data_IF_631086940017
#
_entry.id   IF_631086940017
#
_cell.length_a   1.000
_cell.length_b   1.000
_cell.length_c   1.000
_cell.angle_alpha   90.00
_cell.angle_beta   90.00
_cell.angle_gamma   90.00
#
_symmetry.space_group_name_H-M   'P 1'
#
loop_
_entity.id
_entity.type
_entity.pdbx_description
1 polymer ?
#
# COMPACT_ATOMS: atom_id res chain seq x y z
N UNK A 1 -2.57 -0.78 0.40
CA UNK A 1 -3.52 -1.98 0.36
C UNK A 1 -4.64 -1.09 -0.32
N UNK A 2 -5.36 -1.27 -1.71
CA UNK A 2 -6.43 -0.25 -2.02
C UNK A 2 -7.68 -1.13 -2.59
N UNK A 3 -8.89 -0.45 -2.53
CA UNK A 3 -10.35 -0.05 -2.65
C UNK A 3 -9.75 -1.06 -4.07
N UNK A 4 -11.21 -2.11 -4.67
CA UNK A 4 -11.64 -2.63 -5.44
C UNK A 4 -12.13 -1.85 -6.59
N UNK A 5 -12.81 -0.93 -6.23
CA UNK A 5 -13.57 0.57 -7.33
C UNK A 5 -14.08 1.72 -6.58
N UNK A 6 -14.66 2.52 -7.25
CA UNK A 6 -14.61 3.40 -6.83
C UNK A 6 -16.50 4.28 -7.35
N UNK A 7 -16.84 4.98 -7.21
CA UNK A 7 -18.37 5.27 -7.55
C UNK A 7 -18.22 6.94 -8.48
N UNK A 8 -18.45 6.60 -9.38
CA UNK A 8 -18.28 7.94 -10.30
C UNK A 8 -20.03 8.40 -10.03
N UNK A 9 -20.38 9.76 -10.03
CA UNK A 9 -21.42 11.07 -9.46
C UNK A 9 -22.11 10.72 -10.71
N UNK A 10 -23.35 10.54 -10.50
CA UNK A 10 -24.46 10.32 -11.47
C UNK A 10 -25.78 9.88 -11.31
N UNK A 11 -27.31 10.04 -12.18
CA UNK A 11 -28.34 10.02 -11.59
C UNK A 11 -28.25 8.29 -11.18
N UNK A 12 -27.14 7.29 -11.83
CA UNK A 12 -27.40 6.17 -11.49
C UNK A 12 -25.62 5.53 -11.34
N UNK A 13 -25.63 5.82 -9.79
CA UNK A 13 -23.94 5.26 -8.80
C UNK A 13 -23.28 4.47 -9.70
N UNK A 14 -22.52 4.87 -10.66
CA UNK A 14 -21.42 3.85 -11.59
C UNK A 14 -20.71 3.26 -11.04
N UNK A 15 -20.60 2.06 -10.83
CA UNK A 15 -19.49 1.11 -10.25
C UNK A 15 -17.96 0.94 -11.40
N UNK A 16 -17.09 1.72 -10.86
CA UNK A 16 -15.96 1.99 -11.65
C UNK A 16 -14.37 1.15 -11.06
N UNK A 17 -14.68 0.24 -11.67
CA UNK A 17 -12.52 -0.59 -11.33
C UNK A 17 -11.46 0.53 -11.24
N UNK A 18 -11.22 0.51 -9.94
CA UNK A 18 -9.82 1.52 -9.67
C UNK A 18 -8.61 0.94 -10.50
N UNK A 19 -7.99 1.29 -11.33
CA UNK A 19 -6.75 1.34 -11.60
C UNK A 19 -6.01 0.03 -10.46
N UNK A 20 -4.68 -0.53 -11.16
CA UNK A 20 -3.66 -1.63 -10.21
C UNK A 20 -2.85 -0.98 -9.75
N UNK A 21 -2.48 -0.46 -8.76
CA UNK A 21 -1.35 0.41 -8.21
C UNK A 21 -0.06 -0.72 -7.47
N UNK A 22 0.86 -0.79 -7.81
CA UNK A 22 2.22 -1.31 -7.16
C UNK A 22 2.32 -1.31 -5.81
N UNK A 23 1.72 -1.36 -5.10
CA UNK A 23 1.82 -0.87 -3.58
C UNK A 23 3.14 -2.16 -3.08
N UNK A 24 2.69 -3.45 -3.26
CA UNK A 24 3.65 -4.28 -2.82
C UNK A 24 5.18 -3.90 -3.30
N UNK A 25 5.40 -3.62 -5.17
CA UNK A 25 6.77 -3.08 -4.92
C UNK A 25 7.08 -1.80 -4.88
N UNK A 26 6.21 -0.81 -4.28
CA UNK A 26 6.44 0.14 -3.06
C UNK A 26 7.16 0.14 -1.79
N UNK A 27 6.35 -0.88 -1.11
CA UNK A 27 6.69 -1.04 0.11
C UNK A 27 7.89 -2.46 -0.31
N UNK A 28 8.53 -2.70 -1.39
CA UNK A 28 9.23 -3.86 -1.23
C UNK A 28 10.72 -3.08 -1.74
N UNK A 29 10.50 -1.89 -2.31
CA UNK A 29 12.20 -0.85 -2.63
C UNK A 29 12.23 -0.06 -1.21
N UNK A 30 10.62 0.31 -0.27
CA UNK A 30 11.57 0.50 0.65
C UNK A 30 11.91 -0.45 1.98
N UNK A 31 11.33 -1.24 2.25
CA UNK A 31 12.19 -2.38 2.81
C UNK A 31 13.77 -2.42 3.01
N UNK A 32 14.07 -2.47 1.33
CA UNK A 32 15.23 -2.79 0.94
C UNK A 32 16.30 -1.88 1.29
N UNK A 33 15.90 -0.12 0.90
CA UNK A 33 16.30 1.09 1.69
C UNK A 33 16.72 1.30 3.42
N UNK A 34 15.70 0.86 3.89
CA UNK A 34 15.41 0.78 5.30
C UNK A 34 16.75 -0.09 5.88
N UNK A 35 17.27 -1.07 5.11
CA UNK A 35 17.71 -1.99 5.61
C UNK A 35 19.17 -1.61 4.90
N UNK A 36 19.40 -0.70 3.79
CA UNK A 36 20.22 0.13 3.56
C UNK A 36 20.83 0.99 4.70
N UNK A 37 20.21 1.50 5.33
CA UNK A 37 19.98 2.62 5.92
C UNK A 37 20.92 2.44 7.65
N UNK A 38 20.42 1.04 7.80
CA UNK A 38 21.27 0.65 8.90
C UNK A 38 20.72 0.86 10.69
N UNK A 39 19.34 1.82 10.25
CA UNK A 39 19.35 2.36 11.88
C UNK A 39 17.56 1.95 12.53
N UNK A 40 17.78 1.91 14.10
CA UNK A 40 16.69 1.24 14.67
C UNK A 40 15.51 2.32 14.58
N UNK A 41 14.49 1.86 13.43
CA UNK A 41 12.86 2.43 13.81
C UNK A 41 12.01 1.39 13.71
N UNK A 42 11.19 1.38 13.51
CA UNK A 42 9.86 0.66 13.59
C UNK A 42 8.77 0.75 12.48
N UNK A 43 8.83 0.17 11.52
CA UNK A 43 7.69 0.43 10.35
C UNK A 43 6.64 -0.31 10.32
N UNK A 44 5.47 -0.06 10.72
CA UNK A 44 4.19 -0.48 10.24
C UNK A 44 3.24 -0.37 9.06
N UNK A 45 3.38 -1.25 8.23
CA UNK A 45 2.44 -1.84 7.13
C UNK A 45 0.89 -1.68 6.98
N UNK A 46 0.18 -1.57 7.02
CA UNK A 46 -1.47 -1.53 7.40
C UNK A 46 -2.12 -1.56 6.21
N UNK A 47 -3.33 -2.22 5.66
CA UNK A 47 -4.50 -1.90 4.79
C UNK A 47 -4.83 -0.51 5.06
N UNK A 48 -4.84 0.50 4.27
CA UNK A 48 -5.59 2.13 4.45
C UNK A 48 -7.25 1.90 4.77
N UNK A 49 -7.29 1.61 5.61
CA UNK A 49 -8.72 2.00 6.48
C UNK A 49 -8.24 3.32 7.61
N UNK A 50 -9.84 3.73 7.79
CA UNK A 50 -10.28 4.35 8.90
C UNK A 50 -9.39 3.78 10.29
N UNK A 51 -9.72 2.88 10.43
CA UNK A 51 -9.00 2.22 11.61
C UNK A 51 -7.78 2.00 11.77
N UNK A 52 -7.10 1.41 10.43
CA UNK A 52 -5.61 1.28 10.77
C UNK A 52 -4.70 2.82 11.14
N UNK A 53 -5.90 4.08 10.30
CA UNK A 53 -5.22 5.46 10.27
C UNK A 53 -5.32 5.93 11.93
N UNK A 54 -6.87 5.61 12.29
CA UNK A 54 -6.84 6.29 13.62
C UNK A 54 -5.77 5.65 14.43
N UNK A 55 -5.57 4.31 14.55
CA UNK A 55 -5.17 3.19 15.45
C UNK A 55 -3.68 3.96 15.06
N UNK A 56 -2.36 4.34 14.33
CA UNK A 56 -1.73 4.43 13.78
C UNK A 56 -1.57 6.17 14.39
N UNK A 57 -2.39 6.97 13.89
CA UNK A 57 -2.40 8.10 14.95
C UNK A 57 -2.35 7.91 16.50
N UNK A 58 -3.45 7.14 16.68
CA UNK A 58 -3.10 7.15 18.44
C UNK A 58 -2.21 6.46 19.05
N UNK A 59 -1.50 5.92 18.36
CA UNK A 59 -0.30 4.85 19.01
C UNK A 59 1.09 5.40 18.89
N UNK A 60 0.91 6.52 18.19
CA UNK A 60 2.54 7.61 17.89
C UNK A 60 3.29 7.19 16.36
N UNK A 61 2.77 7.91 15.49
CA UNK A 61 3.32 7.89 14.42
C UNK A 61 4.21 9.42 13.89
N UNK A 62 5.30 8.94 13.32
CA UNK A 62 6.24 10.35 13.63
C UNK A 62 5.96 10.65 11.78
N UNK A 63 6.09 9.28 10.83
CA UNK A 63 6.12 9.86 9.63
C UNK A 63 5.16 8.66 8.81
N UNK A 64 4.31 9.48 8.39
CA UNK A 64 3.18 8.59 7.60
C UNK A 64 3.19 8.30 5.91
N UNK A 65 3.36 7.59 5.91
CA UNK A 65 3.05 6.73 4.08
C UNK A 65 2.06 6.48 4.18
N UNK A 66 1.24 7.38 2.77
CA UNK A 66 -0.19 6.71 2.27
C UNK A 66 0.41 6.47 0.86
N UNK A 67 -0.23 5.31 0.60
CA UNK A 67 -0.05 4.45 -1.39
C UNK A 67 -1.53 4.15 -1.55
N UNK A 68 -2.21 5.03 -2.45
CA UNK A 68 -3.69 4.66 -2.96
C UNK A 68 -4.16 5.76 -3.74
N UNK A 69 -5.32 5.59 -4.32
CA UNK A 69 -6.13 6.71 -5.02
C UNK A 69 -6.36 8.05 -4.56
N UNK A 70 -6.51 8.95 -5.46
CA UNK A 70 -6.93 10.27 -4.94
C UNK A 70 -8.22 10.19 -6.00
N UNK A 71 -8.93 11.33 -5.64
CA UNK A 71 -10.08 11.86 -6.81
C UNK A 71 -10.62 13.29 -6.08
N UNK A 72 -10.19 14.31 -6.63
CA UNK A 72 -10.75 15.51 -6.64
C UNK A 72 -11.00 15.95 -5.02
N UNK A 73 -9.98 16.00 -4.59
CA UNK A 73 -9.87 16.46 -3.28
C UNK A 73 -10.05 15.40 -1.58
N UNK A 74 -10.44 14.33 -2.53
CA UNK A 74 -10.73 13.06 -1.52
C UNK A 74 -9.40 11.93 -1.72
N UNK A 75 -8.77 11.22 -0.76
CA UNK A 75 -8.54 10.12 -0.31
C UNK A 75 -8.82 8.83 -0.20
N UNK A 76 -8.29 8.15 -0.67
CA UNK A 76 -9.59 6.50 -1.15
C UNK A 76 -8.74 5.62 0.20
N UNK A 77 -9.66 5.63 0.93
CA UNK A 77 -9.44 4.06 1.60
C UNK A 77 -10.31 2.94 1.44
N UNK A 78 -10.10 1.98 1.82
CA UNK A 78 -10.69 1.10 2.33
C UNK A 78 -11.52 1.13 3.31
N UNK A 79 -12.75 0.67 3.10
CA UNK A 79 -13.49 0.76 4.23
C UNK A 79 -13.37 -0.72 4.91
N UNK A 80 -13.30 -0.41 6.40
CA UNK A 80 -13.43 -2.09 6.94
C UNK A 80 -14.38 -3.05 6.58
N UNK A 81 -13.56 -4.61 6.95
CA UNK A 81 -13.52 -5.72 6.57
C UNK A 81 -13.91 -6.23 5.17
N UNK A 82 -12.57 -5.79 4.37
CA UNK A 82 -12.16 -6.83 3.55
C UNK A 82 -13.07 -7.15 2.15
N UNK A 83 -14.10 -6.22 1.70
CA UNK A 83 -14.91 -6.02 0.88
C UNK A 83 -14.03 -5.67 -0.76
N UNK A 84 -13.76 -4.54 0.17
CA UNK A 84 -13.10 -3.77 -1.47
C UNK A 84 -13.62 -2.32 -1.37
N UNK A 85 -14.46 -1.97 -0.75
CA UNK A 85 -15.53 -0.91 -1.07
C UNK A 85 -14.84 0.52 -0.75
N UNK A 86 -14.72 1.54 -1.17
CA UNK A 86 -14.08 2.78 -0.88
C UNK A 86 -14.81 3.59 0.34
N UNK A 87 -13.63 4.13 1.06
CA UNK A 87 -14.12 5.27 1.95
C UNK A 87 -13.19 6.52 1.86
N UNK A 88 -14.04 7.57 1.22
CA UNK A 88 -13.36 8.55 0.73
C UNK A 88 -13.29 9.34 2.06
N UNK A 89 -11.99 10.08 2.10
CA UNK A 89 -11.68 10.59 3.14
C UNK A 89 -11.72 12.65 2.37
N UNK A 90 -12.55 13.58 2.80
CA UNK A 90 -12.28 14.84 2.47
C UNK A 90 -11.51 15.76 3.52
N UNK A 91 -11.18 16.38 2.86
CA UNK A 91 -10.04 17.76 3.59
C UNK A 91 -10.85 17.44 4.99
N UNK A 92 -11.98 18.16 5.48
CA UNK A 92 -12.75 18.08 6.28
C UNK A 92 -12.35 16.97 7.50
N UNK A 93 -12.05 15.44 6.71
CA UNK A 93 -12.64 14.32 7.50
C UNK A 93 -11.02 14.44 8.16
N UNK A 94 -9.74 14.50 7.00
CA UNK A 94 -7.83 15.11 7.78
C UNK A 94 -8.22 15.61 8.41
N UNK A 95 -8.49 16.87 8.47
CA UNK A 95 -8.57 18.01 9.37
C UNK A 95 -9.30 17.45 11.26
N UNK A 96 -10.23 16.71 11.04
CA UNK A 96 -10.77 15.81 11.71
C UNK A 96 -9.83 14.58 12.47
N UNK A 97 -8.92 13.98 11.85
CA UNK A 97 -7.98 12.85 12.19
C UNK A 97 -6.93 13.65 12.80
N UNK A 98 -6.37 15.10 12.49
CA UNK A 98 -5.62 15.54 12.38
C UNK A 98 -5.13 16.51 13.49
N UNK A 99 -6.53 17.18 13.42
CA UNK A 99 -6.83 18.30 14.16
C UNK A 99 -6.78 18.59 15.39
N UNK A 100 -6.98 17.49 16.05
CA UNK A 100 -6.90 17.44 17.62
C UNK A 100 -7.48 16.88 18.64
N UNK A 101 -7.92 15.47 19.07
CA UNK A 101 -8.21 15.25 20.25
C UNK A 101 -6.91 15.28 21.02
N UNK A 102 -6.62 16.00 22.60
CA UNK A 102 -5.87 15.88 23.55
C UNK A 102 -5.13 14.29 23.61
N UNK A 103 -4.13 14.05 23.35
CA UNK A 103 -3.23 12.90 23.10
C UNK A 103 -2.74 11.88 21.51
N UNK A 104 -3.67 12.00 20.86
CA UNK A 104 -3.17 12.05 19.37
C UNK A 104 -1.82 12.97 19.07
N UNK A 105 -0.98 11.81 18.47
CA UNK A 105 0.48 12.01 17.69
C UNK A 105 0.11 12.78 16.38
N UNK A 106 0.42 13.97 16.16
CA UNK A 106 0.80 14.29 14.53
C UNK A 106 1.72 14.16 14.03
N UNK A 107 2.03 13.43 12.80
CA UNK A 107 3.16 13.32 12.36
C UNK A 107 3.73 14.34 11.79
N UNK A 108 5.28 14.34 11.88
CA UNK A 108 5.86 15.63 11.10
C UNK A 108 5.93 15.64 9.53
N UNK A 109 5.66 14.22 9.03
CA UNK A 109 5.90 14.48 7.82
C UNK A 109 5.17 13.31 6.98
N UNK A 110 4.58 13.63 5.75
CA UNK A 110 3.26 12.93 5.64
C UNK A 110 3.97 12.77 3.85
N UNK A 111 3.92 11.43 3.55
CA UNK A 111 4.11 11.20 2.44
C UNK A 111 3.10 10.68 1.28
N UNK A 112 2.85 11.38 0.43
CA UNK A 112 1.47 10.91 -0.16
C UNK A 112 1.65 10.43 -1.55
N UNK A 113 1.57 9.02 -2.05
CA UNK A 113 2.10 8.21 -3.43
C UNK A 113 0.39 8.53 -4.03
N UNK A 114 -0.34 9.32 -4.47
CA UNK A 114 -1.34 9.19 -5.00
C UNK A 114 -1.38 9.90 -6.53
N UNK A 115 -2.97 9.50 -7.00
CA UNK A 115 -3.26 10.18 -8.54
C UNK A 115 -4.08 12.22 -7.50
N UNK A 116 -3.57 13.20 -7.98
CA UNK A 116 -3.93 14.35 -7.63
C UNK A 116 -3.39 14.34 -5.83
N UNK A 117 -2.57 14.31 -5.91
CA UNK A 117 -1.49 14.22 -4.80
C UNK A 117 -1.58 15.43 -3.90
N UNK A 118 -1.70 16.63 -5.16
CA UNK A 118 -1.42 18.17 -4.63
C UNK A 118 -2.29 18.61 -3.80
N UNK A 119 -3.91 18.05 -4.36
CA UNK A 119 -4.71 18.46 -3.14
C UNK A 119 -4.40 17.91 -2.08
N UNK A 120 -4.78 16.44 -1.99
CA UNK A 120 -4.42 15.86 -0.89
C UNK A 120 -3.43 16.01 -0.39
N UNK A 121 -2.24 16.72 -0.62
CA UNK A 121 -1.04 17.38 0.04
C UNK A 121 -1.57 18.58 0.74
N UNK A 122 -1.98 19.70 0.15
CA UNK A 122 -2.96 21.06 0.68
C UNK A 122 -3.65 20.48 2.34
N UNK A 123 -4.38 19.41 2.07
CA UNK A 123 -5.41 19.22 2.78
C UNK A 123 -4.50 18.53 4.10
N UNK A 124 -3.16 17.45 4.20
CA UNK A 124 -2.87 17.41 4.87
C UNK A 124 -1.58 18.70 5.45
N UNK A 125 -1.98 19.57 4.84
CA UNK A 125 -0.87 20.82 5.43
C UNK A 125 -2.23 22.16 6.18
N UNK A 126 -3.10 21.74 5.87
CA UNK A 126 -4.44 22.37 6.36
C UNK A 126 -4.72 22.31 7.43
N UNK A 127 -4.47 20.55 7.94
CA UNK A 127 -4.73 19.42 9.07
C UNK A 127 -3.35 19.91 9.87
N UNK A 128 -2.52 20.82 9.58
CA UNK A 128 -1.46 21.05 10.07
C UNK A 128 -0.38 20.64 10.06
N UNK A 129 0.04 19.87 9.36
CA UNK A 129 1.04 18.85 8.93
C UNK A 129 1.99 19.85 8.75
N UNK A 130 3.34 20.09 9.07
CA UNK A 130 4.66 21.35 8.70
C UNK A 130 4.77 20.70 7.45
N UNK A 131 5.11 19.27 7.39
CA UNK A 131 5.70 18.62 5.45
C UNK A 131 5.27 17.17 5.17
N UNK A 132 4.75 18.05 3.88
CA UNK A 132 4.12 17.02 3.10
C UNK A 132 4.69 16.68 1.93
N UNK A 133 4.86 15.50 1.39
CA UNK A 133 5.44 15.30 -0.01
C UNK A 133 4.42 14.66 -0.67
N UNK A 134 3.98 15.19 -1.44
CA UNK A 134 3.23 15.04 -2.69
C UNK A 134 3.61 14.64 -4.00
N UNK A 135 3.23 12.70 -4.23
CA UNK A 135 3.97 12.30 -5.75
C UNK A 135 2.60 11.83 -5.97
N UNK A 136 2.93 12.77 -7.88
CA UNK A 136 1.74 12.67 -8.55
C UNK A 136 1.39 11.85 -9.27
N UNK A 137 0.97 10.77 -9.15
CA UNK A 137 1.05 8.98 -9.79
C UNK A 137 -0.24 9.16 -11.06
N UNK A 138 0.26 8.76 -12.52
CA UNK A 138 -0.76 9.28 -13.29
C UNK A 138 0.20 8.94 -14.58
N UNK A 139 -0.94 9.06 -15.69
CA UNK A 139 -0.11 8.74 -17.16
C UNK A 139 1.27 9.18 -17.31
N UNK A 140 1.69 10.54 -16.63
CA UNK A 140 3.16 11.14 -16.78
C UNK A 140 4.01 10.67 -15.85
N UNK A 141 4.13 10.18 -14.57
CA UNK A 141 4.62 10.07 -13.46
C UNK A 141 4.54 7.75 -13.86
N UNK A 142 5.95 7.52 -13.98
CA UNK A 142 5.93 5.69 -14.20
C UNK A 142 5.90 5.58 -12.40
N UNK A 143 5.44 4.21 -11.96
CA UNK A 143 5.37 3.26 -10.55
C UNK A 143 6.68 3.34 -10.53
N UNK A 144 7.71 3.46 -11.49
CA UNK A 144 8.99 3.46 -11.10
C UNK A 144 10.07 4.35 -10.99
N UNK A 145 9.34 5.68 -11.61
CA UNK A 145 9.99 7.21 -10.94
C UNK A 145 9.77 6.95 -9.39
N UNK A 146 8.60 7.00 -9.41
CA UNK A 146 7.79 7.08 -7.78
C UNK A 146 8.77 6.51 -7.11
N UNK A 147 8.74 5.06 -6.81
CA UNK A 147 9.65 4.33 -6.19
C UNK A 147 10.90 4.59 -6.11
N UNK A 148 11.92 4.98 -6.85
CA UNK A 148 12.68 5.66 -6.92
C UNK A 148 13.21 6.58 -6.54
N UNK A 149 11.85 7.63 -6.37
CA UNK A 149 11.84 8.79 -5.63
C UNK A 149 11.69 8.97 -3.94
N UNK A 150 10.87 7.43 -3.91
CA UNK A 150 10.90 7.15 -2.39
C UNK A 150 11.58 6.74 -1.80
N UNK A 151 12.77 5.72 -2.57
CA UNK A 151 13.34 5.23 -2.26
C UNK A 151 14.81 5.86 -1.78
N UNK A 152 15.13 6.60 -2.71
CA UNK A 152 15.92 7.58 -2.30
C UNK A 152 15.94 8.46 -1.19
N UNK A 153 14.30 9.21 -1.12
CA UNK A 153 13.86 10.89 0.37
C UNK A 153 14.24 9.52 1.50
N UNK A 154 13.94 8.19 1.27
CA UNK A 154 13.67 7.93 3.08
C UNK A 154 15.22 7.31 3.25
N UNK A 155 15.98 7.48 2.25
CA UNK A 155 17.56 6.33 2.76
C UNK A 155 18.23 7.96 2.98
N UNK A 156 18.01 8.84 2.37
CA UNK A 156 18.30 10.42 2.97
C UNK A 156 18.11 10.94 4.48
N UNK A 157 16.55 10.56 4.31
CA UNK A 157 15.81 11.00 6.00
C UNK A 157 16.45 10.26 6.97
N UNK A 158 16.64 8.77 6.73
CA UNK A 158 17.46 7.70 8.00
C UNK A 158 18.64 8.46 7.87
N UNK A 159 19.34 8.61 7.04
CA UNK A 159 21.06 9.28 7.35
C UNK A 159 20.83 10.47 7.17
N UNK A 160 20.22 11.20 8.07
CA UNK A 160 20.10 12.57 8.74
C UNK A 160 19.95 13.98 8.34
N UNK A 161 19.70 13.48 6.69
CA UNK A 161 19.33 14.72 5.79
C UNK A 161 18.32 15.44 6.16
N UNK A 162 18.11 17.03 6.11
CA UNK A 162 16.91 17.63 5.99
C UNK A 162 15.81 16.91 5.38
N UNK A 163 14.37 17.14 5.38
CA UNK A 163 13.48 16.94 4.84
C UNK A 163 13.89 17.88 3.46
N UNK A 164 14.33 19.10 2.87
CA UNK A 164 14.37 19.40 1.71
C UNK A 164 15.48 18.88 1.42
N UNK A 165 16.70 18.55 1.83
CA UNK A 165 17.54 17.84 1.22
C UNK A 165 17.71 16.03 0.80
N UNK A 166 16.88 15.61 1.44
CA UNK A 166 16.41 14.01 1.28
C UNK A 166 15.58 14.47 -0.10
N UNK A 167 14.62 15.15 0.25
CA UNK A 167 13.70 15.80 -1.18
C UNK A 167 14.37 16.32 -2.93
N UNK A 168 15.34 17.02 -2.80
CA UNK A 168 16.23 17.12 -3.66
C UNK A 168 16.82 15.73 -4.32
N UNK A 169 17.24 15.12 -3.33
CA UNK A 169 18.15 13.66 -3.55
C UNK A 169 17.16 12.71 -3.92
N UNK A 170 15.91 13.04 -3.56
CA UNK A 170 15.09 11.87 -4.40
C UNK A 170 14.74 12.06 -5.66
N UNK A 171 14.57 13.60 -6.40
CA UNK A 171 14.90 14.35 -7.34
C UNK A 171 15.64 14.20 -8.11
N UNK A 172 17.09 14.01 -7.73
CA UNK A 172 18.25 13.90 -8.56
C UNK A 172 18.54 12.98 -8.95
N UNK A 173 18.15 11.43 -7.78
CA UNK A 173 18.03 10.39 -8.51
C UNK A 173 16.92 9.96 -9.76
N UNK A 174 15.78 10.46 -9.83
CA UNK A 174 15.26 9.82 -10.72
C UNK A 174 15.60 10.75 -12.02
N UNK A 175 16.10 12.00 -11.91
CA UNK A 175 16.91 12.63 -13.07
C UNK A 175 17.65 11.81 -13.83
N UNK A 176 19.02 11.89 -12.60
CA UNK A 176 19.85 9.98 -13.36
C UNK A 176 19.42 9.96 -13.80
N UNK A 177 18.46 8.83 -13.43
CA UNK A 177 17.73 7.40 -13.94
C UNK A 177 17.15 7.69 -15.74
N UNK A 178 16.20 8.66 -15.37
CA UNK A 178 15.94 9.38 -16.59
C UNK A 178 16.91 9.50 -18.03
N UNK A 179 17.78 10.62 -17.47
CA UNK A 179 19.16 10.64 -18.29
C UNK A 179 20.12 9.51 -19.03
N UNK A 180 20.06 8.56 -18.14
CA UNK A 180 21.00 7.86 -18.67
C UNK A 180 20.07 6.53 -19.26
N UNK A 181 18.44 6.45 -19.50
CA UNK A 181 17.77 6.31 -20.27
C UNK A 181 17.57 6.51 -21.20
N UNK A 182 17.59 7.48 -21.56
CA UNK A 182 17.57 8.33 -22.60
C UNK A 182 18.81 9.81 -22.81
N UNK A 183 19.57 9.64 -23.51
CA UNK A 183 20.34 11.02 -23.13
C UNK A 183 20.01 11.91 -24.40
N UNK A 184 19.00 12.31 -25.13
CA UNK A 184 19.19 13.03 -25.89
C UNK A 184 17.61 14.21 -25.34
N UNK A 185 17.40 14.28 -24.29
CA UNK A 185 17.14 15.45 -23.54
C UNK A 185 15.19 15.37 -23.70
N UNK A 186 15.06 15.32 -22.15
CA UNK A 186 13.56 15.56 -21.73
C UNK A 186 13.46 15.08 -20.46
N UNK A 187 14.54 14.52 -19.47
CA UNK A 187 13.97 14.01 -18.20
C UNK A 187 14.17 14.40 -16.97
N UNK A 188 13.69 15.20 -16.84
CA UNK A 188 13.74 15.88 -15.43
C UNK A 188 12.43 15.94 -14.66
N UNK A 189 12.80 15.37 -13.10
CA UNK A 189 11.54 15.57 -12.35
C UNK A 189 10.60 16.49 -11.89
N UNK A 190 10.97 17.81 -11.84
CA UNK A 190 10.49 19.17 -12.35
C UNK A 190 9.90 18.68 -13.99
N UNK A 191 8.44 19.03 -14.02
CA UNK A 191 8.03 18.91 -15.32
C UNK A 191 8.70 20.02 -16.35
N UNK A 192 8.08 19.16 -17.39
CA UNK A 192 8.94 20.30 -18.84
C UNK A 192 8.80 21.70 -18.77
N UNK A 193 8.98 22.49 -19.22
CA UNK A 193 8.48 23.74 -19.23
C UNK A 193 7.25 23.85 -19.14
N UNK A 194 6.37 24.44 -18.70
CA UNK A 194 4.22 24.41 -18.64
C UNK A 194 4.39 22.99 -18.09
N UNK A 195 4.80 21.86 -17.65
CA UNK A 195 4.03 21.09 -17.31
C UNK A 195 4.47 20.82 -15.72
N UNK A 196 3.00 20.79 -14.78
CA UNK A 196 3.25 20.34 -13.55
C UNK A 196 4.37 20.05 -13.11
N UNK A 197 4.55 20.36 -12.00
CA UNK A 197 5.95 19.54 -11.42
C UNK A 197 4.96 18.22 -10.45
N UNK A 198 5.93 17.04 -10.48
CA UNK A 198 5.37 15.82 -10.32
C UNK A 198 5.75 14.74 -9.16
N UNK A 199 6.80 16.10 -8.32
CA UNK A 199 7.04 15.82 -6.97
C UNK A 199 7.09 17.20 -5.67
N UNK A 200 5.95 17.43 -5.14
CA UNK A 200 5.78 18.60 -4.44
C UNK A 200 6.17 18.79 -3.19
N UNK A 201 6.97 19.59 -2.89
CA UNK A 201 7.06 19.63 -0.97
C UNK A 201 6.13 20.68 -0.86
N UNK A 202 4.96 20.41 0.01
CA UNK A 202 4.19 21.61 0.59
C UNK A 202 4.34 21.36 2.22
N UNK A 203 4.28 22.54 2.63
CA UNK A 203 3.76 23.39 3.83
C UNK A 203 3.17 24.66 4.21
N UNK A 204 2.90 24.98 5.00
CA UNK A 204 2.56 26.09 5.10
C UNK A 204 2.78 27.12 4.82
N UNK A 205 2.46 28.27 4.91
CA UNK A 205 2.88 29.72 3.82
C UNK A 205 4.25 29.82 4.70
N UNK A 206 5.24 29.49 4.34
CA UNK A 206 6.91 30.20 4.76
C UNK A 206 7.38 29.19 5.61
N UNK A 207 6.80 27.96 5.29
CA UNK A 207 7.34 26.48 5.73
C UNK A 207 8.77 26.51 5.54
N UNK A 208 9.84 26.21 6.41
CA UNK A 208 11.17 25.93 6.76
C UNK A 208 11.17 24.65 6.39
N UNK A 209 11.57 23.93 5.39
CA UNK A 209 11.43 22.47 5.15
C UNK A 209 13.45 21.61 5.44
N UNK A 210 14.31 22.66 6.54
CA UNK A 210 15.70 22.67 6.91
C UNK A 210 15.24 21.54 8.26
N UNK A 211 14.14 20.96 8.61
CA UNK A 211 13.99 20.53 9.55
C UNK A 211 15.10 18.84 9.72
N UNK A 212 15.51 18.35 10.54
CA UNK A 212 15.98 17.01 10.93
C UNK A 212 15.15 15.93 11.21
N UNK A 213 14.20 15.23 10.96
CA UNK A 213 13.32 14.77 11.57
C UNK A 213 13.93 13.68 12.01
N UNK A 214 14.96 12.95 11.94
CA UNK A 214 15.79 12.00 12.25
C UNK A 214 17.36 12.24 12.38
N UNK A 215 17.67 12.66 13.26
CA UNK A 215 18.92 13.08 13.35
C UNK A 215 19.66 12.25 13.59
N UNK A 216 20.86 12.06 13.23
CA UNK A 216 21.58 11.26 12.96
C UNK A 216 22.14 10.11 14.40
N UNK A 217 22.52 11.27 15.46
CA UNK A 217 22.74 10.69 17.04
C UNK A 217 21.34 10.34 17.84
N UNK A 218 19.83 10.60 16.95
CA UNK A 218 18.95 10.15 17.29
C UNK A 218 18.12 8.23 17.36
N UNK A 219 18.88 8.19 16.53
CA UNK A 219 18.43 6.44 15.63
C UNK A 219 19.59 6.01 15.95
N UNK A 220 19.40 4.88 16.68
CA UNK A 220 20.61 3.78 16.66
C UNK A 220 20.94 2.95 15.56
N UNK A 221 22.16 2.72 15.70
CA UNK A 221 22.65 1.78 14.26
C UNK A 221 22.46 0.63 14.38
N UNK A 222 21.28 0.04 13.82
CA UNK A 222 21.29 -1.74 13.42
C UNK A 222 20.29 -1.98 12.67
N UNK A 223 19.65 -2.97 12.64
CA UNK A 223 18.13 -3.46 12.13
C UNK A 223 16.97 -2.85 12.61
N UNK A 224 16.63 -2.48 11.48
CA UNK A 224 14.91 -1.50 11.35
C UNK A 224 14.19 -3.12 12.32
N UNK A 225 12.85 -2.70 13.04
CA UNK A 225 11.49 -3.77 13.37
C UNK A 225 10.94 -3.53 12.44
N UNK A 226 10.42 -4.48 11.99
CA UNK A 226 8.90 -4.02 10.56
C UNK A 226 7.76 -5.47 11.69
N UNK A 227 7.26 -4.43 12.30
CA UNK A 227 5.58 -4.58 13.57
C UNK A 227 4.50 -4.72 12.14
N UNK A 228 4.80 -4.76 10.96
CA UNK A 228 3.74 -5.20 10.05
C UNK A 228 3.14 -6.53 10.84
N UNK A 229 1.93 -6.69 11.13
CA UNK A 229 0.92 -7.63 11.31
C UNK A 229 1.54 -8.92 10.06
N UNK A 230 1.74 -10.13 10.50
CA UNK A 230 2.39 -11.36 9.56
C UNK A 230 1.19 -11.46 8.73
N UNK A 231 0.83 -11.78 7.09
CA UNK A 231 -0.60 -12.29 7.02
C UNK A 231 -0.89 -13.94 7.46
N UNK A 232 -1.86 -13.77 7.68
CA UNK A 232 -2.25 -15.37 7.57
C UNK A 232 -1.63 -16.60 7.26
N UNK A 233 -1.55 -17.48 7.19
CA UNK A 233 -1.57 -19.34 6.48
C UNK A 233 -2.25 -18.97 5.26
N UNK A 234 -1.75 -18.48 4.07
CA UNK A 234 -2.10 -18.79 2.55
C UNK A 234 -2.06 -19.41 1.87
N UNK A 235 -2.21 -20.56 1.45
CA UNK A 235 -2.02 -22.00 1.21
C UNK A 235 -2.13 -22.06 -0.75
N UNK A 236 -2.77 -21.22 -1.06
CA UNK A 236 -3.64 -21.20 -2.54
C UNK A 236 -2.48 -21.26 -3.07
N UNK A 237 -2.19 -21.47 -4.34
CA UNK A 237 -1.33 -21.69 -5.67
C UNK A 237 -1.08 -20.27 -5.81
N UNK A 238 0.30 -19.79 -6.22
CA UNK A 238 0.58 -18.19 -6.87
C UNK A 238 -0.29 -17.67 -7.79
N UNK A 239 -1.23 -17.07 -7.50
CA UNK A 239 -2.16 -16.32 -8.60
C UNK A 239 -1.83 -15.73 -9.29
N UNK A 240 -2.57 -15.55 -10.28
CA UNK A 240 -1.89 -14.09 -11.40
C UNK A 240 -1.60 -12.92 -10.92
N UNK A 241 -0.67 -12.76 -11.61
CA UNK A 241 0.05 -11.45 -11.15
C UNK A 241 -0.91 -10.43 -11.38
N UNK A 242 -1.90 -9.98 -11.90
CA UNK A 242 -2.50 -8.57 -12.71
C UNK A 242 -4.00 -9.72 -12.99
N UNK A 243 -5.33 -9.37 -12.14
CA UNK A 243 -6.46 -9.65 -12.61
C UNK A 243 -7.37 -8.19 -13.27
N UNK A 244 -7.18 -8.60 -14.41
CA UNK A 244 -7.65 -7.77 -15.33
C UNK A 244 -9.01 -7.61 -15.55
N UNK A 245 -10.35 -6.49 -14.93
CA UNK A 245 -11.74 -6.84 -15.42
C UNK A 245 -13.08 -7.51 -14.71
N UNK A 246 -11.85 -8.45 -13.73
CA UNK A 246 -12.91 -9.01 -12.70
C UNK A 246 -13.08 -8.42 -11.37
N UNK A 247 -13.11 -6.99 -10.95
CA UNK A 247 -12.80 -6.24 -9.48
C UNK A 247 -13.99 -6.41 -9.12
N UNK A 248 -15.11 -6.40 -9.77
CA UNK A 248 -16.29 -6.34 -9.34
C UNK A 248 -16.43 -7.85 -9.14
N UNK A 249 -16.64 -8.79 -9.75
CA UNK A 249 -16.58 -9.82 -9.44
C UNK A 249 -15.88 -10.65 -8.44
N UNK A 250 -14.59 -10.22 -7.99
CA UNK A 250 -13.66 -9.96 -6.64
C UNK A 250 -14.53 -9.43 -5.63
N UNK A 251 -15.26 -8.47 -5.67
CA UNK A 251 -15.44 -7.55 -4.37
C UNK A 251 -17.06 -8.18 -4.10
N UNK A 252 -17.83 -8.90 -5.19
CA UNK A 252 -19.04 -9.48 -4.59
C UNK A 252 -18.81 -11.43 -4.30
N UNK A 253 -17.67 -11.54 -4.54
CA UNK A 253 -17.17 -12.95 -4.08
C UNK A 253 -16.72 -12.41 -2.62
N UNK A 254 -15.85 -11.37 -2.12
CA UNK A 254 -15.49 -11.18 -1.09
C UNK A 254 -16.87 -10.62 -0.11
N UNK A 255 -17.62 -10.27 -0.29
CA UNK A 255 -18.85 -9.67 0.17
C UNK A 255 -19.55 -10.96 0.61
N UNK A 256 -19.41 -11.68 -0.57
CA UNK A 256 -20.38 -13.03 0.07
C UNK A 256 -19.91 -13.69 0.87
N UNK A 257 -18.48 -14.01 0.67
CA UNK A 257 -17.50 -14.72 1.66
C UNK A 257 -17.71 -14.19 3.27
N UNK A 258 -18.37 -13.21 3.49
CA UNK A 258 -18.20 -12.55 4.77
C UNK A 258 -20.01 -12.73 5.46
N UNK A 259 -20.97 -12.97 4.48
CA UNK A 259 -22.28 -13.72 5.00
C UNK A 259 -22.70 -14.90 5.12
N UNK A 260 -21.52 -15.67 4.15
CA UNK A 260 -21.88 -16.81 3.61
C UNK A 260 -20.73 -18.60 4.49
N UNK A 261 -21.05 -19.18 4.43
CA UNK A 261 -20.15 -20.29 4.99
C UNK A 261 -19.77 -20.79 3.75
N UNK A 262 -20.16 -20.87 2.65
CA UNK A 262 -20.11 -21.62 1.42
C UNK A 262 -20.14 -20.38 0.19
N UNK A 263 -19.61 -20.25 -0.87
CA UNK A 263 -19.76 -19.45 -1.80
C UNK A 263 -19.35 -20.55 -3.29
N UNK A 264 -20.08 -20.21 -4.25
CA UNK A 264 -20.32 -21.23 -5.68
C UNK A 264 -19.24 -20.22 -6.66
N UNK A 265 -18.64 -20.21 -6.99
CA UNK A 265 -18.06 -19.79 -8.21
C UNK A 265 -18.58 -20.35 -9.55
N UNK A 266 -19.40 -19.80 -10.50
CA UNK A 266 -19.87 -20.46 -11.84
C UNK A 266 -19.46 -19.69 -12.79
N UNK A 267 -19.60 -20.63 -13.73
CA UNK A 267 -19.14 -19.99 -15.55
C UNK A 267 -18.49 -21.15 -16.36
N UNK A 268 -18.36 -20.50 -17.45
CA UNK A 268 -17.45 -21.59 -18.23
C UNK A 268 -16.16 -21.72 -18.11
N UNK A 269 -15.97 -23.17 -18.71
CA UNK A 269 -14.37 -23.75 -18.79
C UNK A 269 -13.86 -22.55 -19.13
N UNK A 270 -12.02 -22.49 -19.02
CA UNK A 270 -11.50 -21.07 -18.84
C UNK A 270 -11.75 -20.02 -18.57
N UNK A 271 -13.06 -19.43 -18.12
CA UNK A 271 -13.14 -17.59 -17.79
C UNK A 271 -12.51 -17.58 -16.58
N UNK A 272 -10.96 -18.14 -15.51
CA UNK A 272 -10.33 -17.59 -14.84
C UNK A 272 -10.94 -17.71 -13.63
N UNK A 273 -11.97 -18.97 -13.29
CA UNK A 273 -12.71 -18.84 -11.87
C UNK A 273 -11.71 -19.17 -10.40
N UNK A 274 -10.54 -19.81 -10.76
CA UNK A 274 -9.61 -20.03 -9.91
C UNK A 274 -8.47 -18.99 -9.64
N UNK A 275 -8.59 -18.52 -10.35
CA UNK A 275 -7.95 -17.23 -10.55
C UNK A 275 -8.59 -16.20 -9.98
N UNK A 276 -9.89 -16.12 -10.02
CA UNK A 276 -10.68 -14.97 -9.42
C UNK A 276 -10.62 -15.35 -7.62
N UNK A 277 -10.59 -16.87 -7.55
CA UNK A 277 -10.73 -17.69 -5.56
C UNK A 277 -9.45 -17.50 -5.52
N UNK A 278 -8.85 -17.23 -6.08
CA UNK A 278 -7.31 -17.34 -5.34
C UNK A 278 -6.97 -15.88 -5.24
N UNK A 279 -7.41 -15.28 -6.20
CA UNK A 279 -7.40 -13.03 -6.15
C UNK A 279 -8.23 -13.06 -4.57
N UNK A 280 -9.27 -13.59 -4.37
CA UNK A 280 -10.17 -13.29 -3.42
C UNK A 280 -9.46 -13.98 -1.80
N UNK A 281 -8.73 -14.76 -1.86
CA UNK A 281 -8.36 -15.36 -0.97
C UNK A 281 -6.83 -14.48 -0.58
N UNK A 282 -6.01 -14.16 -1.59
CA UNK A 282 -4.96 -13.33 -1.68
C UNK A 282 -5.13 -11.91 -0.65
N UNK A 283 -6.28 -11.22 -1.73
CA UNK A 283 -6.83 -10.27 -1.09
C UNK A 283 -7.76 -9.83 0.98
N UNK A 284 -8.30 -11.25 0.79
CA UNK A 284 -8.28 -11.74 2.11
C UNK A 284 -7.68 -11.80 2.84
N UNK A 285 -6.30 -12.41 2.83
CA UNK A 285 -5.63 -12.83 3.55
C UNK A 285 -4.50 -11.54 4.22
N UNK A 286 -4.16 -10.64 3.13
CA UNK A 286 -3.68 -9.32 3.26
C UNK A 286 -4.64 -8.01 4.10
N UNK A 287 -5.69 -8.40 4.74
CA UNK A 287 -6.56 -7.74 5.21
C UNK A 287 -7.00 -8.65 6.68
N UNK A 288 -6.25 -9.84 6.66
CA UNK A 288 -6.70 -10.83 7.88
C UNK A 288 -7.82 -11.18 8.33
N UNK A 289 -8.66 -11.25 7.14
CA UNK A 289 -10.13 -11.48 7.16
C UNK A 289 -10.56 -12.81 7.26
N UNK A 290 -9.49 -13.69 7.49
CA UNK A 290 -9.76 -15.37 7.76
C UNK A 290 -8.40 -15.48 8.67
N UNK A 291 -7.98 -16.71 9.62
CA UNK A 291 -7.08 -16.85 10.33
C UNK A 291 -6.27 -17.56 9.44
N UNK A 292 -6.63 -18.83 8.48
CA UNK A 292 -6.02 -19.66 7.76
C UNK A 292 -6.49 -19.43 6.27
N UNK A 293 -5.99 -19.83 5.40
CA UNK A 293 -6.68 -20.42 3.90
C UNK A 293 -6.22 -21.51 3.30
N UNK A 294 -6.85 -22.15 3.17
CA UNK A 294 -6.39 -23.37 2.47
C UNK A 294 -6.86 -23.62 0.84
N UNK A 295 -6.42 -24.50 -0.12
CA UNK A 295 -6.42 -24.42 -1.30
C UNK A 295 -6.18 -25.81 -2.13
N UNK A 296 -7.54 -26.61 -2.14
CA UNK A 296 -8.07 -28.38 -2.74
C UNK A 296 -8.12 -28.13 -4.21
N UNK A 297 -7.10 -28.77 -4.84
CA UNK A 297 -7.76 -28.97 -5.99
C UNK A 297 -8.67 -30.41 -6.56
N UNK A 298 -9.96 -30.18 -6.89
CA UNK A 298 -10.31 -31.81 -7.01
C UNK A 298 -10.46 -32.12 -8.32
N UNK A 299 -9.38 -31.48 -8.91
CA UNK A 299 -9.09 -32.09 -10.19
C UNK A 299 -8.32 -33.28 -10.15
N UNK A 300 -7.36 -33.29 -9.06
CA UNK A 300 -6.50 -34.54 -8.56
C UNK A 300 -6.91 -35.70 -7.80
N UNK A 301 -8.27 -35.00 -6.78
CA UNK A 301 -8.76 -36.22 -6.46
C UNK A 301 -9.84 -37.51 -6.80
N UNK A 302 -9.06 -37.66 -8.17
CA UNK A 302 -9.61 -39.04 -8.84
C UNK A 302 -9.85 -40.48 -8.05
N UNK A 303 -8.78 -40.48 -6.88
CA UNK A 303 -9.23 -41.81 -6.21
C UNK A 303 -9.43 -41.16 -5.08
N UNK A 304 -10.55 -41.48 -4.33
CA UNK A 304 -11.54 -41.61 -3.16
C UNK A 304 -11.20 -42.27 -2.42
N UNK A 305 -9.33 -43.41 -1.63
CA UNK A 305 -9.93 -44.20 -1.42
C UNK A 305 -8.43 -43.58 -0.34
N UNK A 306 -7.89 -42.60 -0.23
CA UNK A 306 -6.70 -41.86 0.35
C UNK A 306 -7.21 -40.62 1.46
N UNK A 307 -8.73 -39.93 1.48
CA UNK A 307 -9.14 -38.39 1.78
C UNK A 307 -8.97 -38.73 3.58
N UNK A 308 -8.02 -39.27 4.33
CA UNK A 308 -8.03 -39.02 5.85
C UNK A 308 -7.42 -37.45 5.99
N UNK A 309 -9.03 -36.97 6.72
CA UNK A 309 -8.64 -35.73 6.85
C UNK A 309 -7.70 -35.75 8.46
N UNK A 310 -6.71 -35.73 8.05
CA UNK A 310 -5.73 -34.97 8.81
C UNK A 310 -5.58 -33.68 9.94
N UNK A 311 -6.85 -33.91 10.58
CA UNK A 311 -7.45 -33.05 11.89
C UNK A 311 -6.70 -33.07 12.97
N UNK A 312 -5.58 -34.04 13.63
CA UNK A 312 -5.21 -34.39 14.26
C UNK A 312 -4.37 -33.54 15.69
N UNK A 313 -4.37 -32.92 16.45
CA UNK A 313 -3.71 -32.54 17.42
C UNK A 313 -2.56 -33.04 17.61
N UNK A 314 -1.42 -32.59 17.58
CA UNK A 314 0.02 -33.15 18.10
C UNK A 314 0.39 -35.08 18.55
N UNK A 315 1.39 -34.98 17.64
CA UNK A 315 1.85 -36.15 18.18
C UNK A 315 2.55 -37.25 17.25
N UNK A 316 4.13 -36.34 17.37
CA UNK A 316 5.40 -37.50 16.98
C UNK A 316 5.37 -38.88 15.81
N UNK A 317 5.70 -38.82 14.74
CA UNK A 317 6.75 -39.94 14.37
C UNK A 317 6.43 -41.46 13.84
N UNK A 318 7.05 -41.50 12.49
CA UNK A 318 7.45 -42.85 12.45
C UNK A 318 7.92 -42.72 11.55
N UNK A 319 9.45 -43.31 11.09
CA UNK A 319 10.06 -43.20 9.57
C UNK A 319 10.32 -44.58 8.93
N UNK A 320 9.77 -45.02 7.52
CA UNK A 320 10.39 -46.03 6.99
C UNK A 320 11.17 -45.62 5.66
N UNK A 321 12.04 -45.92 5.08
CA UNK A 321 12.82 -46.89 5.61
C UNK A 321 12.71 -48.24 4.34
N UNK A 322 13.37 -48.08 3.11
CA UNK A 322 14.10 -49.40 2.44
C UNK A 322 13.18 -50.16 2.07
N UNK A 323 13.42 -51.04 1.19
CA UNK A 323 14.02 -52.00 0.70
C UNK A 323 12.51 -53.32 -0.17
N UNK A 324 12.99 -52.98 -0.91
CA UNK A 324 12.08 -54.54 -1.95
C UNK A 324 11.83 -54.05 -3.68
#
# INVERSE_FOLDING_TARGET
>A
AQPLYTYLDGPKRLIVPLPLLDIDGEIDVLREKFADAERVFRLQARPATPSSLTSLLTLGCTMLHYSGHGADDLLCLEKPGATGEPHFLTSASLAAYFGGAAGVSRPKLVFVSACSSESAGRAFVDAGIAHVVAVQQGDRLSDEDARLFAGEFYLSLLTGHTVRQAFDAGRACVDISRTSANPSGAGRAGGAPGEPERFLLLGPPGADHGEVIFPLGALRVGPYADETPPAPLNLCDRGPSKLIGRRWELHRLLEKLRSSACCIVEGKKGQGKTALAICAADYAARRQAFREIHFFSLRQARRTSGFGLGLGSGGLGLGSGGGG
#
